data_IF_620202845127
#
_entry.id   IF_620202845127
#
_cell.length_a   1.000
_cell.length_b   1.000
_cell.length_c   1.000
_cell.angle_alpha   90.00
_cell.angle_beta   90.00
_cell.angle_gamma   90.00
#
_symmetry.space_group_name_H-M   'P 1'
#
loop_
_entity.id
_entity.type
_entity.pdbx_description
1 polymer ?
#
# COMPACT_ATOMS: atom_id res chain seq x y z
N UNK A 1 -25.77 -35.64 0.65
CA UNK A 1 -24.52 -35.07 0.85
C UNK A 1 -24.01 -34.50 -0.26
N UNK A 2 -23.98 -34.53 -1.56
CA UNK A 2 -23.35 -33.57 -2.73
C UNK A 2 -23.77 -31.91 -2.41
N UNK A 3 -25.06 -31.65 -1.85
CA UNK A 3 -25.59 -30.51 -1.63
C UNK A 3 -25.03 -29.58 -0.55
N UNK A 4 -24.70 -30.42 0.31
CA UNK A 4 -24.36 -29.82 1.82
C UNK A 4 -22.65 -29.70 1.62
N UNK A 5 -22.00 -30.19 0.36
CA UNK A 5 -20.68 -30.31 0.74
C UNK A 5 -20.64 -28.82 -0.57
N UNK A 6 -21.56 -28.29 -1.75
CA UNK A 6 -21.41 -27.67 -2.09
C UNK A 6 -21.53 -26.14 -1.37
N UNK A 7 -22.62 -26.47 -0.25
CA UNK A 7 -22.65 -25.13 0.47
C UNK A 7 -21.44 -24.49 1.63
N UNK A 8 -21.14 -25.97 2.20
CA UNK A 8 -19.77 -25.65 2.94
C UNK A 8 -18.67 -24.91 2.04
N UNK A 9 -18.92 -25.58 0.87
CA UNK A 9 -17.51 -24.65 -0.25
C UNK A 9 -17.90 -23.90 -0.25
N UNK A 10 -19.01 -22.92 -0.34
CA UNK A 10 -19.51 -21.77 -0.75
C UNK A 10 -19.06 -20.79 0.29
N UNK A 11 -19.85 -21.07 1.51
CA UNK A 11 -19.35 -20.53 2.57
C UNK A 11 -17.83 -19.98 2.74
N UNK A 12 -17.42 -21.21 2.51
CA UNK A 12 -15.56 -20.95 2.50
C UNK A 12 -15.08 -20.08 1.74
N UNK A 13 -15.39 -19.66 0.54
CA UNK A 13 -15.14 -19.05 -0.31
C UNK A 13 -15.40 -17.98 -0.42
N UNK A 14 -16.93 -17.21 0.53
CA UNK A 14 -16.82 -15.92 0.94
C UNK A 14 -16.04 -15.59 1.88
N UNK A 15 -15.67 -16.71 3.32
CA UNK A 15 -15.26 -16.25 3.99
C UNK A 15 -13.83 -15.72 3.61
N UNK A 16 -13.26 -16.28 2.58
CA UNK A 16 -12.09 -15.95 2.13
C UNK A 16 -11.76 -14.95 1.07
N UNK A 17 -13.24 -14.62 0.57
CA UNK A 17 -13.00 -13.51 0.03
C UNK A 17 -13.29 -11.81 0.88
N UNK A 18 -13.91 -12.12 2.17
CA UNK A 18 -13.59 -10.91 2.95
C UNK A 18 -12.57 -11.44 3.74
N UNK A 19 -11.43 -11.78 4.00
CA UNK A 19 -10.52 -11.85 4.21
C UNK A 19 -9.43 -11.37 3.57
N UNK A 20 -9.63 -11.53 2.10
CA UNK A 20 -8.85 -10.59 1.14
C UNK A 20 -8.94 -9.33 1.03
N UNK A 21 -10.60 -8.98 1.20
CA UNK A 21 -10.83 -7.43 0.99
C UNK A 21 -10.31 -6.97 2.35
N UNK A 22 -10.57 -7.34 3.19
CA UNK A 22 -10.44 -6.63 4.61
C UNK A 22 -8.83 -6.63 4.72
N UNK A 23 -7.72 -7.50 4.23
CA UNK A 23 -6.37 -7.42 3.62
C UNK A 23 -6.19 -5.84 2.79
N UNK A 24 -7.11 -5.92 1.72
CA UNK A 24 -6.80 -4.69 0.93
C UNK A 24 -6.94 -3.44 1.73
N UNK A 25 -8.35 -3.53 2.27
CA UNK A 25 -8.57 -2.63 3.10
C UNK A 25 -7.60 -2.00 4.23
N UNK A 26 -7.39 -2.51 5.14
CA UNK A 26 -5.85 -2.40 5.64
C UNK A 26 -4.90 -1.45 4.65
N UNK A 27 -4.43 -2.23 3.85
CA UNK A 27 -3.58 -1.66 2.64
C UNK A 27 -3.63 -0.46 2.44
N UNK A 28 -4.88 -0.01 2.00
CA UNK A 28 -5.60 1.24 1.20
C UNK A 28 -5.38 2.26 2.92
N UNK A 29 -5.61 1.96 3.81
CA UNK A 29 -5.86 2.78 5.16
C UNK A 29 -4.66 2.69 5.36
N UNK A 30 -3.71 1.86 5.51
CA UNK A 30 -1.88 2.53 5.70
C UNK A 30 -1.73 3.44 4.91
N UNK A 31 -1.54 3.11 3.25
CA UNK A 31 -1.15 4.20 2.79
C UNK A 31 -2.07 5.49 2.95
N UNK A 32 -3.43 5.64 3.27
CA UNK A 32 -3.95 6.74 3.45
C UNK A 32 -3.38 7.76 4.79
N UNK A 33 -3.06 6.85 5.48
CA UNK A 33 -2.42 7.27 7.01
C UNK A 33 -1.04 7.84 6.73
N UNK A 34 -0.22 7.38 5.62
CA UNK A 34 1.08 8.02 5.27
C UNK A 34 0.56 9.16 4.92
N UNK A 35 -0.25 8.95 3.30
CA UNK A 35 -0.74 10.36 2.90
C UNK A 35 -0.72 11.78 4.17
N UNK A 36 -1.38 11.02 5.22
CA UNK A 36 -1.77 12.51 6.61
C UNK A 36 -0.54 12.32 7.03
N UNK A 37 0.43 11.67 7.22
CA UNK A 37 1.60 12.46 7.71
C UNK A 37 2.26 12.78 6.82
N UNK A 38 2.17 12.59 5.73
CA UNK A 38 3.41 13.76 4.73
C UNK A 38 2.73 15.26 4.68
N UNK A 39 1.33 15.06 4.33
CA UNK A 39 0.45 16.43 4.71
C UNK A 39 1.08 17.57 5.53
N UNK A 40 0.98 16.67 7.49
CA UNK A 40 1.00 17.13 8.19
C UNK A 40 2.84 17.91 8.10
N UNK A 41 3.63 17.04 7.73
CA UNK A 41 5.11 17.07 7.51
C UNK A 41 4.98 18.60 6.50
N UNK A 42 4.55 18.49 5.99
CA UNK A 42 4.01 20.38 4.70
C UNK A 42 3.70 21.30 5.68
N UNK A 43 2.97 20.93 6.35
CA UNK A 43 1.84 22.04 7.20
C UNK A 43 3.14 22.70 8.06
N UNK A 44 3.90 21.39 8.64
CA UNK A 44 4.87 22.03 9.78
C UNK A 44 5.87 22.94 8.67
N UNK A 45 6.12 22.14 7.59
CA UNK A 45 7.75 22.86 6.66
C UNK A 45 6.92 24.60 6.46
N UNK A 46 5.45 24.71 6.06
CA UNK A 46 5.34 26.04 5.58
C UNK A 46 5.31 27.14 6.74
N UNK A 47 4.96 26.52 8.19
CA UNK A 47 4.74 27.17 9.28
C UNK A 47 6.33 28.16 9.32
N UNK A 48 7.42 27.11 9.53
CA UNK A 48 8.66 27.15 9.45
C UNK A 48 9.35 28.33 8.22
N UNK A 49 9.13 27.93 7.09
CA UNK A 49 9.14 29.11 6.23
C UNK A 49 8.35 30.75 6.27
N UNK A 50 7.14 30.30 7.32
CA UNK A 50 6.80 31.23 7.02
C UNK A 50 7.16 32.09 8.57
N UNK A 51 6.94 31.92 9.46
CA UNK A 51 8.34 32.03 10.62
C UNK A 51 9.61 32.79 10.25
N UNK A 52 10.59 31.85 9.64
CA UNK A 52 11.29 32.78 9.24
C UNK A 52 11.52 33.59 8.61
N UNK A 53 10.30 34.06 6.98
CA UNK A 53 10.57 34.85 6.44
C UNK A 53 10.28 36.10 7.57
N UNK A 54 9.34 36.08 8.60
CA UNK A 54 8.92 36.88 9.33
C UNK A 54 10.11 37.56 10.12
N UNK A 55 11.02 36.74 10.54
CA UNK A 55 12.42 36.93 11.42
C UNK A 55 13.27 37.94 10.33
N UNK A 56 13.10 37.50 9.15
CA UNK A 56 14.25 38.00 8.73
C UNK A 56 13.78 39.39 8.09
N UNK A 57 12.47 39.55 7.66
CA UNK A 57 11.96 40.99 7.50
C UNK A 57 12.36 41.76 8.87
N UNK A 58 12.07 41.42 10.08
CA UNK A 58 12.41 42.23 11.51
C UNK A 58 14.03 42.18 11.30
N UNK A 59 14.74 41.44 11.14
CA UNK A 59 16.39 41.49 11.30
C UNK A 59 16.41 42.98 10.02
N UNK A 60 16.10 43.08 9.19
CA UNK A 60 16.70 43.75 7.86
C UNK A 60 16.18 45.15 8.56
N UNK A 61 14.96 45.23 9.00
CA UNK A 61 14.18 46.27 9.91
C UNK A 61 14.97 47.45 10.79
N UNK A 62 15.37 46.27 11.43
CA UNK A 62 16.28 46.69 12.58
C UNK A 62 18.34 46.71 12.43
N UNK A 63 18.31 46.42 11.28
CA UNK A 63 19.99 46.69 10.75
C UNK A 63 20.47 45.61 11.15
N UNK A 64 20.00 44.12 11.63
CA UNK A 64 20.96 43.07 12.31
C UNK A 64 20.95 42.27 11.17
N UNK A 65 22.19 42.83 9.89
CA UNK A 65 22.64 42.01 8.67
C UNK A 65 23.29 40.63 9.27
N UNK A 66 23.76 40.75 9.94
CA UNK A 66 24.53 38.47 10.19
C UNK A 66 23.56 38.12 11.11
N UNK A 67 22.24 38.65 11.15
CA UNK A 67 21.13 37.91 11.80
C UNK A 67 20.46 37.55 10.61
N UNK A 68 20.19 38.54 9.70
CA UNK A 68 19.44 38.36 8.46
C UNK A 68 20.53 37.37 7.58
N UNK A 69 21.33 37.58 7.46
CA UNK A 69 22.11 36.42 6.32
C UNK A 69 22.35 35.18 7.00
N UNK A 70 22.28 34.93 8.09
CA UNK A 70 22.19 33.54 8.96
C UNK A 70 20.69 32.91 8.88
N UNK A 71 19.77 33.70 9.19
CA UNK A 71 17.63 33.46 8.72
C UNK A 71 18.31 33.26 7.25
N UNK A 72 18.49 33.45 6.40
CA UNK A 72 18.77 33.55 4.56
C UNK A 72 19.29 32.24 4.53
N UNK A 73 20.42 31.50 5.36
CA UNK A 73 20.84 30.65 5.36
C UNK A 73 20.08 29.67 5.52
N UNK A 74 19.73 29.61 6.81
CA UNK A 74 18.41 28.48 7.30
C UNK A 74 17.38 28.17 6.39
N UNK A 75 16.32 29.56 5.68
CA UNK A 75 15.57 29.54 4.85
C UNK A 75 15.72 28.90 3.83
N UNK A 76 17.28 28.71 3.12
CA UNK A 76 17.64 28.21 2.06
C UNK A 76 17.56 26.78 2.15
N UNK A 77 17.86 26.50 3.30
CA UNK A 77 18.11 24.61 3.68
C UNK A 77 16.52 24.28 4.00
N UNK A 78 16.04 24.83 4.28
CA UNK A 78 14.26 24.62 4.48
C UNK A 78 13.75 24.36 3.33
N UNK A 79 14.16 25.68 2.42
CA UNK A 79 13.41 25.46 0.98
C UNK A 79 13.57 23.86 0.10
N UNK A 80 15.32 23.60 0.29
CA UNK A 80 15.82 22.41 -0.02
C UNK A 80 14.96 21.33 0.39
N UNK A 81 14.92 20.97 1.63
CA UNK A 81 14.43 19.71 2.37
C UNK A 81 12.85 19.81 1.94
N UNK A 82 12.05 20.92 1.69
CA UNK A 82 10.75 21.47 1.60
C UNK A 82 10.50 20.58 0.06
N UNK A 83 11.32 21.24 -1.07
CA UNK A 83 11.66 20.51 -1.70
C UNK A 83 11.18 19.37 -2.53
N UNK A 84 12.34 18.58 -1.35
CA UNK A 84 12.67 16.90 -1.58
C UNK A 84 10.89 16.06 -1.28
N UNK A 85 10.54 17.02 -0.16
CA UNK A 85 9.20 15.75 0.63
C UNK A 85 8.58 16.55 -0.40
N UNK A 86 8.29 17.45 -1.18
CA UNK A 86 7.72 17.99 -2.19
C UNK A 86 7.75 16.58 -3.46
N UNK A 87 8.30 16.36 -3.50
CA UNK A 87 9.11 15.56 -4.70
C UNK A 87 8.38 14.34 -4.55
N UNK A 88 9.15 13.58 -3.48
CA UNK A 88 8.28 12.39 -3.11
C UNK A 88 6.94 12.52 -2.80
N UNK A 89 6.24 13.46 -2.22
CA UNK A 89 5.20 13.57 -2.06
C UNK A 89 3.98 13.29 -3.25
N UNK A 90 4.88 14.11 -4.32
CA UNK A 90 4.17 13.84 -5.65
C UNK A 90 4.60 12.42 -6.55
N UNK A 91 5.15 11.73 -6.27
CA UNK A 91 5.68 10.31 -6.48
C UNK A 91 4.79 9.39 -5.58
N UNK A 92 4.33 9.42 -4.54
CA UNK A 92 3.53 8.68 -3.55
C UNK A 92 2.04 8.74 -3.81
N UNK A 93 1.79 10.38 -4.30
CA UNK A 93 0.31 10.32 -4.38
C UNK A 93 0.06 9.77 -6.37
N UNK A 94 1.10 9.98 -6.83
CA UNK A 94 0.59 10.09 -8.25
C UNK A 94 1.23 8.17 -8.56
N UNK A 95 1.48 7.26 -7.57
CA UNK A 95 1.42 5.83 -7.68
C UNK A 95 0.09 5.58 -7.39
N UNK A 96 0.02 4.53 -8.61
CA UNK A 96 -1.57 3.94 -9.17
C UNK A 96 -2.10 3.85 -7.89
N UNK A 97 -3.46 4.42 -7.92
CA UNK A 97 -4.42 3.93 -7.37
C UNK A 97 -5.04 3.08 -7.68
N UNK A 98 -4.51 1.81 -6.41
CA UNK A 98 -5.00 0.42 -6.52
C UNK A 98 -7.14 0.75 -5.88
N UNK A 99 -7.52 0.38 -7.21
CA UNK A 99 -9.21 0.71 -7.01
C UNK A 99 -9.42 -0.70 -6.32
N UNK A 100 -10.35 -0.22 -4.93
CA UNK A 100 -10.60 -1.91 -4.36
C UNK A 100 -11.95 -2.46 -4.81
N UNK A 101 -11.21 -3.81 -4.88
CA UNK A 101 -12.29 -4.32 -5.61
C UNK A 101 -13.81 -5.05 -4.92
N UNK A 102 -14.28 -5.00 -5.82
CA UNK A 102 -15.66 -5.64 -5.12
C UNK A 102 -15.36 -6.96 -4.48
N UNK A 103 -16.51 -7.34 -3.53
CA UNK A 103 -16.53 -8.60 -2.89
C UNK A 103 -16.89 -9.61 -3.77
N UNK A 104 -18.14 -9.33 -4.57
CA UNK A 104 -18.43 -10.17 -5.87
C UNK A 104 -16.95 -10.86 -7.20
N UNK A 105 -16.21 -9.55 -6.75
CA UNK A 105 -15.47 -9.87 -8.24
C UNK A 105 -14.30 -10.83 -7.50
N UNK A 106 -13.41 -10.45 -5.87
CA UNK A 106 -13.08 -11.14 -5.39
C UNK A 106 -13.55 -12.80 -5.45
N UNK A 107 -14.81 -12.81 -5.15
CA UNK A 107 -15.29 -13.84 -5.36
C UNK A 107 -15.80 -15.11 -6.59
N UNK A 108 -15.83 -14.50 -7.56
CA UNK A 108 -15.34 -14.54 -9.07
C UNK A 108 -14.38 -14.75 -9.59
N UNK A 109 -13.06 -14.42 -9.14
CA UNK A 109 -11.57 -14.77 -9.25
C UNK A 109 -10.88 -16.35 -8.51
N UNK A 110 -11.55 -15.86 -7.55
CA UNK A 110 -11.39 -17.54 -6.74
C UNK A 110 -12.13 -18.60 -6.95
N UNK A 111 -13.08 -17.76 -7.72
CA UNK A 111 -14.08 -19.86 -8.40
C UNK A 111 -13.42 -19.86 -9.97
N UNK A 112 -12.68 -18.64 -10.28
CA UNK A 112 -11.89 -18.77 -11.77
C UNK A 112 -10.91 -19.89 -11.73
N UNK A 113 -10.21 -19.39 -10.40
CA UNK A 113 -8.85 -19.79 -9.63
C UNK A 113 -8.98 -21.70 -9.52
N UNK A 114 -10.13 -21.82 -8.97
CA UNK A 114 -10.35 -22.98 -8.87
C UNK A 114 -10.84 -24.26 -9.75
N UNK A 115 -11.46 -23.39 -10.86
CA UNK A 115 -11.28 -23.91 -12.31
C UNK A 115 -10.79 -24.24 -13.15
N UNK A 116 -9.39 -23.08 -13.10
CA UNK A 116 -8.30 -23.06 -13.61
C UNK A 116 -7.54 -24.10 -13.17
N UNK A 117 -7.01 -24.43 -11.62
CA UNK A 117 -6.37 -25.26 -10.97
C UNK A 117 -6.97 -26.42 -10.23
N UNK A 118 -7.75 -26.63 -10.66
CA UNK A 118 -8.63 -27.71 -10.42
C UNK A 118 -9.05 -28.20 -8.37
N UNK A 119 -8.00 -27.44 -7.52
CA UNK A 119 -8.04 -27.94 -6.38
C UNK A 119 -7.50 -25.92 -5.69
N UNK A 120 -8.41 -25.47 -4.61
CA UNK A 120 -7.52 -24.03 -4.62
C UNK A 120 -8.02 -24.81 -2.83
N UNK A 121 -7.04 -24.50 -1.97
CA UNK A 121 -7.17 -25.05 -0.56
C UNK A 121 -6.65 -23.97 0.32
N UNK A 122 -7.11 -23.17 1.37
CA UNK A 122 -6.52 -22.23 2.21
C UNK A 122 -6.37 -22.53 3.74
N UNK A 123 -5.61 -22.11 4.48
CA UNK A 123 -5.34 -22.19 5.82
C UNK A 123 -5.74 -20.88 6.53
N UNK A 124 -7.01 -20.75 7.26
CA UNK A 124 -7.46 -19.82 7.63
C UNK A 124 -6.54 -19.35 8.69
N UNK A 125 -6.09 -20.72 9.47
CA UNK A 125 -4.98 -20.17 11.07
C UNK A 125 -3.62 -18.94 10.04
N UNK A 126 -2.96 -19.55 9.19
CA UNK A 126 -1.97 -19.04 8.38
C UNK A 126 -2.09 -18.04 7.53
N UNK A 127 -3.65 -18.21 7.29
CA UNK A 127 -3.81 -16.67 6.44
C UNK A 127 -3.18 -17.14 4.77
N UNK A 128 -3.44 -18.20 4.41
CA UNK A 128 -2.52 -19.06 3.12
C UNK A 128 -3.82 -19.15 2.15
N UNK A 129 -3.54 -18.72 0.79
CA UNK A 129 -4.37 -19.60 0.10
C UNK A 129 -3.40 -20.47 -1.33
N UNK A 130 -3.62 -21.48 -0.78
CA UNK A 130 -2.76 -22.35 -2.39
C UNK A 130 -3.35 -22.87 -3.25
N UNK A 131 -2.65 -22.74 -4.71
CA UNK A 131 -3.39 -23.86 -5.47
C UNK A 131 -2.19 -24.63 -5.96
N UNK A 132 -2.42 -25.70 -6.59
CA UNK A 132 -1.43 -26.79 -7.32
C UNK A 132 -1.71 -26.98 -8.65
N UNK A 133 -0.74 -26.41 -9.32
CA UNK A 133 -0.43 -26.84 -10.88
C UNK A 133 -0.89 -28.05 -11.14
N UNK A 134 -0.97 -28.05 -13.05
CA UNK A 134 -0.71 -29.43 -13.95
C UNK A 134 0.65 -29.78 -13.08
N UNK A 135 1.02 -31.39 -13.71
CA UNK A 135 2.39 -31.64 -14.24
C UNK A 135 2.80 -30.85 -14.84
N UNK A 136 4.02 -30.14 -14.84
CA UNK A 136 4.69 -29.70 -16.11
C UNK A 136 5.86 -30.08 -16.02
N UNK A 137 5.68 -30.36 -17.70
CA UNK A 137 7.37 -30.84 -18.52
C UNK A 137 7.90 -29.74 -19.08
N UNK A 138 9.26 -29.33 -19.09
CA UNK A 138 10.03 -28.96 -19.52
C UNK A 138 11.44 -29.40 -20.14
N UNK A 139 11.42 -28.88 -21.71
CA UNK A 139 12.49 -29.78 -22.90
C UNK A 139 12.53 -31.20 -22.13
N UNK A 140 10.97 -31.68 -22.21
CA UNK A 140 10.75 -33.52 -22.22
C UNK A 140 11.51 -33.80 -20.51
N UNK A 141 11.98 -33.12 -19.68
CA UNK A 141 11.74 -33.30 -18.17
C UNK A 141 10.96 -32.95 -17.05
N UNK A 142 9.92 -34.53 -16.84
CA UNK A 142 8.66 -33.89 -16.09
C UNK A 142 9.23 -33.12 -14.50
N UNK A 143 8.64 -31.99 -14.29
CA UNK A 143 9.28 -31.63 -13.34
C UNK A 143 7.91 -31.34 -11.97
N UNK A 144 6.99 -32.26 -12.49
CA UNK A 144 5.52 -32.13 -11.47
C UNK A 144 4.37 -31.21 -11.33
N UNK A 145 4.32 -31.15 -10.70
CA UNK A 145 3.17 -30.01 -9.82
C UNK A 145 3.31 -28.97 -9.17
N UNK A 146 3.30 -28.21 -9.25
CA UNK A 146 3.74 -26.67 -8.66
C UNK A 146 2.93 -26.42 -7.84
N UNK A 147 3.07 -26.26 -6.60
CA UNK A 147 2.54 -25.62 -5.09
C UNK A 147 2.64 -23.93 -5.37
N UNK A 148 1.43 -23.55 -5.91
CA UNK A 148 1.44 -21.51 -5.81
C UNK A 148 0.69 -21.20 -4.31
N UNK A 149 1.50 -20.60 -3.53
CA UNK A 149 1.15 -20.11 -2.16
C UNK A 149 0.92 -18.62 -2.30
N UNK A 150 0.10 -18.23 -1.70
CA UNK A 150 -0.30 -16.48 -1.47
C UNK A 150 -0.28 -16.40 -0.24
N UNK A 151 0.45 -15.74 0.44
CA UNK A 151 0.13 -15.39 1.98
C UNK A 151 -0.91 -14.15 2.38
N UNK A 152 -2.03 -13.68 2.53
CA UNK A 152 -3.01 -13.22 2.97
C UNK A 152 -2.25 -11.90 3.78
N UNK A 153 -1.64 -12.37 4.96
CA UNK A 153 -0.87 -11.58 6.15
C UNK A 153 -0.01 -10.66 5.40
N UNK A 154 1.25 -11.14 4.04
CA UNK A 154 1.99 -10.36 3.44
C UNK A 154 1.71 -9.03 2.86
N UNK A 155 0.07 -9.15 2.40
CA UNK A 155 -0.53 -8.21 1.32
C UNK A 155 -0.40 -6.85 2.02
N UNK A 156 -0.23 -6.76 3.18
CA UNK A 156 -0.67 -5.59 4.19
C UNK A 156 0.71 -5.11 4.31
N UNK A 157 2.05 -6.12 4.32
CA UNK A 157 3.07 -5.10 4.38
C UNK A 157 4.00 -5.03 3.51
#
# INVERSE_FOLDING_TARGET
>A
MRKENFMKKQKKLIKLSNLLLDSLYELKKARLQQIQTMMEDFSIGCSDVTKNSHLFRTAIEKGWLIGAENIRSRVSRNINDFSYHIQRFKEFINADETVLPKLSDIYAELIQMEQEFGELSFNLSEKTISVTTESITLEDIPLGPFEIQLSIGQISK
#
